data_IF_755364913273
#
_entry.id   IF_755364913273
#
_cell.length_a   1.000
_cell.length_b   1.000
_cell.length_c   1.000
_cell.angle_alpha   90.00
_cell.angle_beta   90.00
_cell.angle_gamma   90.00
#
_symmetry.space_group_name_H-M   'P 1'
#
loop_
_entity.id
_entity.type
_entity.pdbx_description
1 polymer ?
#
# COMPACT_ATOMS: atom_id res chain seq x y z
N UNK A 1 1.65 22.44 -1.09
CA UNK A 1 1.39 21.22 -2.32
C UNK A 1 2.51 20.93 -3.03
N UNK A 2 2.39 19.27 -3.15
CA UNK A 2 3.48 19.01 -3.70
C UNK A 2 3.74 18.38 -5.01
N UNK A 3 4.15 18.82 -5.80
CA UNK A 3 3.69 18.30 -7.52
C UNK A 3 4.42 17.15 -7.83
N UNK A 4 4.08 16.10 -8.37
CA UNK A 4 5.24 14.71 -8.39
C UNK A 4 5.12 15.28 -9.91
N UNK A 5 6.54 14.70 -10.22
CA UNK A 5 7.20 14.27 -11.73
C UNK A 5 6.48 13.70 -12.24
N UNK A 6 7.16 13.67 -13.42
CA UNK A 6 6.30 12.55 -14.83
C UNK A 6 5.99 11.41 -14.30
N UNK A 7 7.40 10.64 -13.61
CA UNK A 7 7.17 9.45 -13.08
C UNK A 7 7.10 8.93 -11.87
N UNK A 8 5.82 7.92 -11.50
CA UNK A 8 5.36 7.70 -10.23
C UNK A 8 5.25 6.71 -10.38
N UNK A 9 5.22 5.79 -9.46
CA UNK A 9 5.46 4.40 -9.09
C UNK A 9 4.55 4.12 -7.93
N UNK A 10 3.86 2.50 -7.95
CA UNK A 10 2.86 2.07 -7.12
C UNK A 10 4.06 1.14 -6.55
N UNK A 11 4.06 0.92 -5.14
CA UNK A 11 4.42 0.08 -4.56
C UNK A 11 3.39 -0.42 -3.48
N UNK A 12 3.69 -1.79 -2.40
CA UNK A 12 3.52 -2.38 -1.57
C UNK A 12 4.26 -1.82 -0.36
N UNK A 13 4.00 -0.85 0.65
CA UNK A 13 4.20 -0.89 2.18
C UNK A 13 3.48 -1.84 2.89
N UNK A 14 4.43 -2.15 4.53
CA UNK A 14 3.98 -2.85 5.43
C UNK A 14 4.49 -2.04 6.94
N UNK A 15 3.41 -1.79 7.36
CA UNK A 15 3.59 -1.05 9.20
C UNK A 15 3.66 -2.15 9.52
N UNK A 16 4.42 -2.66 10.65
CA UNK A 16 4.85 -3.64 11.73
C UNK A 16 3.40 -2.99 12.22
N UNK A 17 2.35 -3.91 12.91
CA UNK A 17 1.41 -4.06 13.89
C UNK A 17 1.43 -5.44 14.01
N UNK A 18 0.99 -5.36 15.38
CA UNK A 18 0.74 -6.43 16.32
C UNK A 18 -0.31 -6.60 16.77
N UNK A 19 -1.38 -5.53 17.01
CA UNK A 19 -2.57 -5.50 17.05
C UNK A 19 -3.39 -6.22 16.76
N UNK A 20 -4.83 -6.77 17.44
CA UNK A 20 -5.87 -7.74 17.12
C UNK A 20 -7.01 -6.75 15.56
N UNK A 21 -6.70 -6.69 14.32
CA UNK A 21 -7.43 -5.70 13.41
C UNK A 21 -7.73 -6.65 12.77
N UNK A 22 -8.72 -6.54 12.14
CA UNK A 22 -9.35 -7.73 10.94
C UNK A 22 -8.36 -8.04 9.73
N UNK A 23 -7.35 -6.92 8.81
CA UNK A 23 -6.85 -6.66 7.73
C UNK A 23 -5.39 -7.09 7.74
N UNK A 24 -4.66 -7.33 8.96
CA UNK A 24 -3.63 -7.45 9.11
C UNK A 24 -3.12 -8.45 8.72
N UNK A 25 -1.74 -8.51 7.68
CA UNK A 25 -1.54 -8.71 6.85
C UNK A 25 0.30 -9.78 6.95
N UNK A 26 0.16 -11.11 6.60
CA UNK A 26 1.30 -11.63 6.92
C UNK A 26 2.14 -11.55 5.33
N UNK A 27 3.18 -11.06 5.07
CA UNK A 27 4.35 -11.19 4.53
C UNK A 27 5.43 -11.85 4.28
N UNK A 28 5.88 -12.80 3.98
CA UNK A 28 7.30 -13.62 4.74
C UNK A 28 8.43 -12.78 4.03
N UNK A 29 8.26 -12.29 2.93
CA UNK A 29 9.21 -11.66 2.00
C UNK A 29 9.67 -10.09 2.91
N UNK A 30 9.15 -9.73 3.62
CA UNK A 30 9.44 -8.09 4.24
C UNK A 30 9.97 -8.15 5.36
N UNK A 31 10.53 -7.21 6.33
CA UNK A 31 11.51 -7.56 7.15
C UNK A 31 10.49 -7.80 8.26
N UNK A 32 9.40 -6.87 8.24
CA UNK A 32 8.49 -6.84 9.70
C UNK A 32 7.47 -8.43 8.75
N UNK A 33 7.27 -9.13 9.27
CA UNK A 33 6.30 -10.08 8.67
C UNK A 33 5.10 -9.77 8.94
N UNK A 34 4.66 -9.30 10.22
CA UNK A 34 3.22 -9.12 10.46
C UNK A 34 2.78 -7.88 10.10
N UNK A 35 2.03 -6.58 9.63
CA UNK A 35 1.75 -5.93 9.78
C UNK A 35 0.74 -5.37 8.94
N UNK A 36 0.21 -3.83 8.71
CA UNK A 36 -0.70 -3.39 7.99
C UNK A 36 -0.13 -3.00 6.40
N UNK A 37 -0.58 -3.75 5.31
CA UNK A 37 -0.73 -3.34 4.14
C UNK A 37 -0.97 -1.77 3.45
N UNK A 38 0.08 -0.88 2.88
CA UNK A 38 -0.59 0.02 2.54
C UNK A 38 -0.14 0.29 0.86
N UNK A 39 -1.02 0.18 0.24
CA UNK A 39 0.15 0.66 -1.08
C UNK A 39 0.13 2.47 -1.14
N UNK A 40 1.44 2.12 -1.96
CA UNK A 40 1.52 4.14 -2.18
C UNK A 40 1.49 4.40 -3.28
N UNK A 41 1.59 5.08 -3.67
CA UNK A 41 1.77 6.54 -4.83
C UNK A 41 3.01 7.02 -4.84
N UNK A 42 4.31 6.87 -4.95
CA UNK A 42 5.32 7.26 -4.61
C UNK A 42 6.01 8.25 -5.81
N UNK A 43 6.30 9.83 -5.77
CA UNK A 43 7.34 10.09 -7.08
C UNK A 43 8.61 9.56 -7.08
N UNK A 44 9.26 8.99 -7.44
CA UNK A 44 10.67 8.48 -8.12
C UNK A 44 11.74 9.40 -7.91
N UNK A 45 11.44 10.70 -8.30
CA UNK A 45 12.86 11.35 -7.90
C UNK A 45 12.71 12.23 -6.16
N UNK A 46 11.91 12.31 -5.95
CA UNK A 46 11.81 12.96 -4.85
C UNK A 46 10.91 11.87 -3.75
N UNK A 47 10.95 10.88 -3.91
CA UNK A 47 10.99 9.76 -2.86
C UNK A 47 9.24 10.08 -2.25
N UNK A 48 8.71 11.47 -2.63
CA UNK A 48 7.58 11.68 -1.43
C UNK A 48 6.29 10.88 -2.33
N UNK A 49 5.41 10.12 -0.95
CA UNK A 49 4.54 9.70 -1.07
C UNK A 49 3.10 10.24 -1.70
N UNK A 50 2.35 10.74 -2.37
CA UNK A 50 1.82 11.85 -2.97
C UNK A 50 0.21 10.54 -2.50
N UNK A 51 -0.18 9.99 -2.79
CA UNK A 51 -1.07 9.09 -1.93
C UNK A 51 -0.95 7.70 -1.42
N UNK A 52 -1.66 7.24 -0.35
CA UNK A 52 -1.93 5.71 0.09
C UNK A 52 -2.87 5.29 0.50
N UNK A 53 -3.03 4.28 -0.04
CA UNK A 53 -4.54 3.69 0.15
C UNK A 53 -4.03 2.44 0.87
N UNK A 54 -4.89 1.93 2.40
CA UNK A 54 -4.63 1.13 3.15
C UNK A 54 -5.16 -0.07 2.72
N UNK A 55 -4.87 -1.66 2.99
CA UNK A 55 -5.41 -2.70 2.64
C UNK A 55 -6.45 -3.20 3.54
N UNK A 56 -8.32 -3.00 3.24
CA UNK A 56 -8.90 -2.88 4.26
C UNK A 56 -9.63 -4.48 4.16
N UNK A 57 -9.02 -5.85 3.66
CA UNK A 57 -9.45 -7.03 2.92
C UNK A 57 -9.52 -7.02 1.65
N UNK A 58 -10.16 -8.33 1.75
CA UNK A 58 -10.84 -8.56 0.47
C UNK A 58 -12.39 -8.19 0.22
N UNK A 59 -12.65 -7.05 -0.97
CA UNK A 59 -13.87 -7.02 -1.06
C UNK A 59 -14.51 -8.05 -2.29
N UNK A 60 -15.84 -8.22 -1.97
CA UNK A 60 -16.78 -8.92 -2.78
C UNK A 60 -17.00 -8.87 -4.09
N UNK A 61 -15.81 -8.13 -5.38
CA UNK A 61 -16.12 -7.49 -6.23
C UNK A 61 -15.28 -7.97 -7.22
N UNK A 62 -15.91 -8.02 -8.65
CA UNK A 62 -15.62 -8.70 -9.75
C UNK A 62 -13.56 -8.15 -10.15
N UNK A 63 -13.69 -7.49 -9.87
CA UNK A 63 -12.26 -6.52 -9.80
C UNK A 63 -11.05 -6.93 -9.25
N UNK A 64 -10.01 -7.64 -9.93
CA UNK A 64 -9.04 -7.86 -9.17
C UNK A 64 -8.14 -7.46 -8.81
N UNK A 65 -7.41 -7.60 -7.35
CA UNK A 65 -6.91 -6.77 -6.63
C UNK A 65 -5.66 -5.90 -6.93
N UNK A 66 -5.04 -6.30 -7.85
CA UNK A 66 -4.07 -5.20 -8.47
C UNK A 66 -5.14 -4.06 -9.10
N UNK A 67 -6.20 -4.04 -9.52
CA UNK A 67 -6.92 -2.67 -10.38
C UNK A 67 -7.66 -1.95 -9.06
N UNK A 68 -8.02 -3.09 -8.14
CA UNK A 68 -8.97 -1.87 -7.10
C UNK A 68 -7.85 -0.76 -6.57
N UNK A 69 -6.36 -0.68 -6.73
CA UNK A 69 -5.99 0.22 -6.03
C UNK A 69 -5.76 1.93 -6.95
N UNK A 70 -7.37 2.29 -7.10
CA UNK A 70 -7.11 3.47 -8.03
C UNK A 70 -6.59 4.90 -7.27
N UNK A 71 -5.29 5.21 -7.44
CA UNK A 71 -4.86 6.53 -6.70
C UNK A 71 -5.17 7.76 -7.67
#
# INVERSE_FOLDING_TARGET
>A
MFDPGEIITIDESLVEFHGRVAFRQYIPTKAARYGIKIWQLVDRNSLYVYNSIIYDGKRNTEIPLGEQVFF
#
